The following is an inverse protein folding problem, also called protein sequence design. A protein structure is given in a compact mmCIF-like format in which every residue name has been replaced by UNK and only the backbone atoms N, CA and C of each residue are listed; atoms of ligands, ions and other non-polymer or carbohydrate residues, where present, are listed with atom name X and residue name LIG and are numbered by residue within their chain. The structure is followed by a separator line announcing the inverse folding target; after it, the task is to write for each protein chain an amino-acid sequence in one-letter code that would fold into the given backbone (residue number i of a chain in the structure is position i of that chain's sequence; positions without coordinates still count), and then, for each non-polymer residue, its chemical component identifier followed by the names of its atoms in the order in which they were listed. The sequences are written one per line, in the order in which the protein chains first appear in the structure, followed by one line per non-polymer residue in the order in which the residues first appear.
data_IF_983728191633
#
_entry.id   IF_983728191633
#
_cell.length_a   1.000
_cell.length_b   1.000
_cell.length_c   1.000
_cell.angle_alpha   90.00
_cell.angle_beta   90.00
_cell.angle_gamma   90.00
#
_symmetry.space_group_name_H-M   'P 1'
#
loop_
_entity.id
_entity.type
_entity.pdbx_description
1 polymer ?
#
# COMPACT_ATOMS: atom_id res chain seq x y z
N UNK A 1 18.57 89.91 -6.21
CA UNK A 1 18.65 89.69 -4.78
C UNK A 1 18.76 88.44 -4.36
N UNK A 2 19.83 88.48 -4.27
CA UNK A 2 20.74 88.18 -2.46
C UNK A 2 19.71 87.03 -1.94
N UNK A 3 19.97 85.88 -1.45
CA UNK A 3 21.63 85.94 -0.38
C UNK A 3 21.99 84.30 -0.50
N UNK A 4 23.39 84.36 -0.57
CA UNK A 4 23.81 82.93 0.43
C UNK A 4 23.67 82.84 1.52
N UNK A 5 23.68 81.00 1.71
CA UNK A 5 24.60 80.58 2.88
C UNK A 5 24.70 79.33 2.78
N UNK A 6 25.95 78.49 2.51
CA UNK A 6 27.08 78.27 3.25
C UNK A 6 27.00 77.34 4.20
N UNK A 7 27.62 75.88 4.52
CA UNK A 7 28.11 75.37 5.32
C UNK A 7 27.38 73.97 5.56
N UNK A 8 27.70 72.91 5.84
CA UNK A 8 28.77 72.08 6.38
C UNK A 8 29.25 70.79 6.06
N UNK A 9 30.29 70.23 5.54
CA UNK A 9 30.72 68.86 5.40
C UNK A 9 30.79 68.12 6.73
N UNK A 10 30.18 67.23 6.78
CA UNK A 10 30.71 66.40 8.19
C UNK A 10 30.43 64.62 7.40
N UNK A 11 31.52 64.19 6.93
CA UNK A 11 31.78 62.59 6.71
C UNK A 11 31.63 61.84 7.39
N UNK A 12 30.36 61.11 7.43
CA UNK A 12 30.64 59.32 7.89
C UNK A 12 31.26 58.39 7.00
N UNK A 13 32.23 57.71 7.60
CA UNK A 13 32.63 56.43 7.02
C UNK A 13 31.73 55.65 7.58
N UNK A 14 31.42 54.91 7.13
CA UNK A 14 30.47 53.69 6.82
C UNK A 14 31.56 52.58 6.92
N UNK A 15 32.07 51.87 7.55
CA UNK A 15 33.28 50.92 7.92
C UNK A 15 31.97 49.44 7.65
N UNK A 16 31.99 48.89 6.26
CA UNK A 16 31.20 47.70 5.84
C UNK A 16 31.76 46.46 6.31
N UNK A 17 30.84 45.47 7.70
CA UNK A 17 32.08 44.79 7.60
C UNK A 17 31.38 43.85 7.15
N UNK A 18 32.04 43.04 6.11
CA UNK A 18 31.76 41.85 5.35
C UNK A 18 31.86 40.29 6.25
N UNK A 19 30.33 40.67 6.61
CA UNK A 19 30.49 38.68 7.51
C UNK A 19 30.31 37.75 6.14
N UNK A 20 30.66 36.95 6.10
CA UNK A 20 31.11 35.98 5.33
C UNK A 20 30.43 34.55 5.84
N UNK A 21 28.99 34.30 5.24
CA UNK A 21 28.32 33.15 6.19
C UNK A 21 28.94 31.98 5.71
N UNK A 22 29.47 31.12 6.07
CA UNK A 22 29.43 29.76 5.80
C UNK A 22 28.25 29.62 4.73
N UNK A 23 28.50 29.30 3.51
CA UNK A 23 27.69 28.03 2.99
C UNK A 23 27.36 26.78 3.30
N UNK A 24 26.56 26.46 4.07
CA UNK A 24 26.00 25.39 4.47
C UNK A 24 25.49 24.41 3.34
N UNK A 25 25.91 23.51 3.65
CA UNK A 25 25.71 22.02 2.47
C UNK A 25 24.21 21.66 2.96
N UNK A 26 22.96 22.38 2.66
CA UNK A 26 21.90 21.34 3.05
C UNK A 26 20.92 20.85 1.43
N UNK A 27 21.76 19.90 1.01
CA UNK A 27 21.43 19.45 -0.30
C UNK A 27 21.07 18.01 -0.15
N UNK A 28 21.63 17.30 0.75
CA UNK A 28 21.29 15.91 1.13
C UNK A 28 20.21 15.13 2.12
N UNK A 29 20.03 16.19 2.60
CA UNK A 29 19.15 15.18 4.08
C UNK A 29 17.74 15.66 3.93
N UNK A 30 17.25 16.34 2.89
CA UNK A 30 16.08 16.67 2.90
C UNK A 30 15.06 15.66 1.88
N UNK A 31 15.87 14.99 1.08
CA UNK A 31 14.92 13.83 -0.06
C UNK A 31 15.39 12.33 0.92
N UNK A 32 15.92 12.12 1.63
CA UNK A 32 16.02 11.22 2.76
C UNK A 32 15.12 11.19 4.10
N UNK A 33 14.77 12.42 4.77
CA UNK A 33 13.74 12.64 5.36
C UNK A 33 12.20 13.18 5.17
N UNK A 34 11.99 13.38 3.85
CA UNK A 34 10.94 13.05 3.21
C UNK A 34 10.05 11.57 2.93
N UNK A 35 10.97 10.67 2.92
CA UNK A 35 10.92 9.51 2.61
C UNK A 35 10.17 8.76 3.88
N UNK A 36 11.03 9.41 4.96
CA UNK A 36 10.87 8.73 6.64
C UNK A 36 9.59 9.11 7.13
N UNK A 37 8.94 10.60 6.48
CA UNK A 37 7.57 11.00 7.62
C UNK A 37 6.26 10.13 6.46
N UNK A 38 6.17 9.38 5.86
CA UNK A 38 5.59 8.66 4.99
C UNK A 38 5.04 7.51 5.22
N UNK A 39 5.57 6.87 6.14
CA UNK A 39 5.69 5.55 6.64
C UNK A 39 5.17 5.49 8.14
N UNK A 40 3.87 5.72 8.16
CA UNK A 40 3.23 5.48 9.71
C UNK A 40 3.66 3.59 9.73
N UNK A 41 4.79 3.54 9.80
CA UNK A 41 5.33 2.08 10.69
C UNK A 41 4.13 1.81 11.94
N UNK A 42 3.05 1.09 12.03
CA UNK A 42 2.34 0.24 12.99
C UNK A 42 3.61 -0.50 13.14
N UNK A 43 4.06 -0.43 14.56
CA UNK A 43 4.78 -1.54 15.22
C UNK A 43 4.11 -3.02 14.58
N UNK A 44 4.13 -3.77 13.97
CA UNK A 44 3.89 -5.51 14.11
C UNK A 44 4.23 -6.22 15.08
N UNK A 45 3.21 -6.48 15.23
CA UNK A 45 3.75 -7.32 17.03
C UNK A 45 3.78 -8.83 16.27
N UNK A 46 4.51 -9.66 17.39
CA UNK A 46 4.71 -10.81 17.59
C UNK A 46 3.22 -12.02 18.08
N UNK A 47 4.00 -12.90 18.42
CA UNK A 47 2.80 -14.05 18.90
C UNK A 47 2.48 -13.98 20.32
N UNK A 48 3.37 -13.05 21.39
CA UNK A 48 3.60 -12.98 22.32
C UNK A 48 2.50 -11.28 22.47
N UNK A 49 2.45 -10.36 21.47
CA UNK A 49 1.89 -9.37 21.67
C UNK A 49 2.72 -8.13 21.33
N UNK A 50 3.98 -8.75 21.74
CA UNK A 50 5.18 -7.63 21.51
C UNK A 50 5.36 -7.33 20.15
N UNK A 51 5.61 -5.83 20.26
CA UNK A 51 5.96 -4.89 18.99
C UNK A 51 7.41 -5.83 18.33
N UNK A 52 7.51 -6.40 17.21
CA UNK A 52 8.54 -6.97 17.00
C UNK A 52 9.78 -5.60 16.31
N UNK A 53 11.08 -6.18 16.34
CA UNK A 53 12.09 -5.32 16.72
C UNK A 53 12.82 -4.60 15.08
N UNK A 54 11.54 -3.96 14.44
CA UNK A 54 11.77 -4.30 12.58
C UNK A 54 11.33 -2.61 12.69
N UNK A 55 12.48 -1.92 12.23
CA UNK A 55 12.40 -0.32 11.96
C UNK A 55 12.42 0.06 10.47
N UNK A 56 11.94 -1.08 9.89
CA UNK A 56 11.53 -0.82 8.14
C UNK A 56 10.21 -1.88 7.72
N UNK A 57 9.40 -1.99 6.78
CA UNK A 57 9.24 -3.10 6.35
C UNK A 57 10.16 -3.74 5.13
N UNK A 58 11.35 -3.08 5.02
CA UNK A 58 11.99 -3.68 4.05
C UNK A 58 13.20 -4.61 5.04
N UNK A 59 12.89 -4.33 6.27
CA UNK A 59 14.07 -5.53 7.39
C UNK A 59 12.53 -6.56 8.02
N UNK A 60 11.27 -6.17 7.56
CA UNK A 60 10.42 -6.78 7.80
C UNK A 60 10.06 -7.88 6.59
N UNK A 61 10.42 -7.69 5.54
CA UNK A 61 10.36 -8.42 4.35
C UNK A 61 11.43 -9.69 4.15
N UNK A 62 12.80 -9.00 4.47
CA UNK A 62 13.77 -9.67 4.33
C UNK A 62 13.72 -10.75 5.54
N UNK A 63 13.47 -10.59 6.91
CA UNK A 63 12.99 -11.91 8.02
C UNK A 63 11.84 -12.43 7.37
N UNK A 64 10.89 -12.06 6.92
CA UNK A 64 9.81 -13.26 6.46
C UNK A 64 10.27 -13.82 5.08
N UNK A 65 11.07 -13.16 3.95
CA UNK A 65 11.91 -14.58 3.51
C UNK A 65 13.23 -15.30 4.01
N UNK A 66 14.00 -14.80 4.99
CA UNK A 66 15.22 -15.17 5.71
C UNK A 66 15.22 -16.52 6.68
N UNK A 67 14.30 -15.59 7.35
CA UNK A 67 14.16 -16.76 9.04
C UNK A 67 13.74 -18.22 8.82
N UNK A 68 13.88 -18.78 9.79
CA UNK A 68 13.64 -20.10 9.69
C UNK A 68 12.41 -20.46 10.33
N UNK A 69 11.62 -21.66 9.32
CA UNK A 69 10.58 -21.70 9.53
C UNK A 69 10.15 -23.21 10.66
N UNK A 70 10.03 -22.42 11.99
CA UNK A 70 9.67 -23.96 13.27
C UNK A 70 8.83 -24.05 13.95
N UNK A 71 7.58 -23.61 13.00
CA UNK A 71 6.34 -24.69 12.92
C UNK A 71 5.65 -24.18 11.61
N UNK A 72 4.62 -25.31 11.39
CA UNK A 72 4.08 -24.66 10.06
C UNK A 72 2.50 -25.78 11.09
N UNK A 73 1.43 -25.11 10.07
CA UNK A 73 0.06 -25.29 10.00
C UNK A 73 -0.82 -25.18 9.20
N UNK A 74 -1.57 -26.20 8.98
CA UNK A 74 -3.26 -25.76 8.03
C UNK A 74 -3.67 -24.80 8.40
N UNK A 75 -4.24 -23.34 7.39
CA UNK A 75 -4.87 -22.75 8.06
C UNK A 75 -6.28 -23.42 6.99
N UNK A 76 -7.15 -23.69 8.11
CA UNK A 76 -8.77 -24.93 7.93
C UNK A 76 -9.99 -23.83 6.98
N UNK A 77 -9.73 -22.52 6.95
CA UNK A 77 -10.30 -21.79 5.95
C UNK A 77 -9.83 -21.78 4.92
N UNK A 78 -10.57 -21.59 3.47
CA UNK A 78 -10.59 -21.35 2.64
C UNK A 78 -10.47 -22.81 1.47
N UNK A 79 -10.82 -22.14 0.13
CA UNK A 79 -10.53 -23.56 -0.94
C UNK A 79 -8.69 -23.39 -1.05
N UNK A 80 -8.18 -23.00 -1.20
CA UNK A 80 -6.56 -22.79 -1.43
C UNK A 80 -5.39 -23.52 0.22
N UNK A 81 -6.41 -23.80 1.14
CA UNK A 81 -5.82 -24.65 1.99
C UNK A 81 -3.89 -23.48 2.36
N UNK A 82 -3.60 -22.48 2.58
CA UNK A 82 -2.58 -21.53 3.24
C UNK A 82 -2.19 -22.14 4.65
N UNK A 83 -0.91 -22.08 4.70
CA UNK A 83 -0.24 -22.81 5.52
C UNK A 83 0.05 -21.35 6.45
N UNK A 84 -0.15 -21.68 8.14
CA UNK A 84 0.23 -20.90 8.96
C UNK A 84 1.64 -21.12 9.88
N UNK A 85 2.46 -20.30 9.35
CA UNK A 85 3.95 -20.63 9.81
C UNK A 85 4.30 -19.67 10.99
N UNK A 86 5.23 -20.27 11.95
CA UNK A 86 5.90 -19.39 12.75
C UNK A 86 7.52 -19.40 12.36
N UNK A 87 7.99 -18.37 11.95
CA UNK A 87 9.41 -18.01 11.46
C UNK A 87 10.17 -17.22 13.19
N UNK A 88 11.22 -18.07 12.78
CA UNK A 88 12.18 -17.69 13.85
C UNK A 88 13.61 -16.90 13.16
N UNK A 89 14.51 -16.23 13.39
CA UNK A 89 15.63 -15.10 13.41
C UNK A 89 16.00 -14.11 14.60
N UNK A 90 17.79 -14.86 14.81
CA UNK A 90 17.56 -14.54 16.01
C UNK A 90 17.38 -13.74 17.01
N UNK A 91 16.33 -14.49 17.63
CA UNK A 91 15.30 -14.67 18.86
C UNK A 91 14.15 -13.89 18.44
N UNK A 92 13.99 -13.23 16.96
CA UNK A 92 13.03 -12.79 16.72
C UNK A 92 11.64 -13.93 16.45
N UNK A 93 10.49 -14.19 16.96
CA UNK A 93 9.57 -14.92 16.63
C UNK A 93 8.27 -13.83 15.94
N UNK A 94 7.66 -14.55 14.68
CA UNK A 94 6.33 -13.89 13.99
C UNK A 94 5.70 -15.10 13.61
N UNK A 95 4.62 -14.71 13.52
CA UNK A 95 3.56 -15.64 12.03
C UNK A 95 3.42 -15.52 11.32
N UNK A 96 3.07 -15.50 10.33
CA UNK A 96 2.80 -15.68 8.92
C UNK A 96 1.90 -16.40 8.40
N UNK A 97 1.09 -16.14 7.30
CA UNK A 97 0.40 -17.19 6.40
C UNK A 97 1.21 -17.13 5.09
N UNK A 98 1.56 -18.63 4.36
CA UNK A 98 1.97 -18.74 3.36
C UNK A 98 0.99 -19.40 1.96
N UNK A 99 0.96 -18.92 1.09
CA UNK A 99 0.33 -19.27 -0.06
C UNK A 99 1.04 -19.95 -1.07
N UNK A 100 0.72 -20.76 -1.74
CA UNK A 100 1.38 -21.31 -2.54
C UNK A 100 1.06 -22.13 -3.97
N UNK A 101 -0.95 -21.67 -4.44
CA UNK A 101 -1.18 -22.07 -5.27
C UNK A 101 -1.28 -21.04 -6.41
N UNK A 102 -0.94 -22.03 -7.46
CA UNK A 102 -1.09 -21.16 -8.84
C UNK A 102 -1.98 -21.70 -9.35
N UNK A 103 -3.43 -21.65 -9.89
CA UNK A 103 -4.09 -22.32 -10.85
C UNK A 103 -4.61 -21.36 -11.94
N UNK A 104 -4.49 -21.63 -12.92
CA UNK A 104 -5.19 -21.12 -14.36
C UNK A 104 -6.13 -22.20 -14.58
N UNK A 105 -7.72 -20.97 -15.40
CA UNK A 105 -8.44 -21.82 -15.95
C UNK A 105 -8.68 -20.98 -17.02
N UNK A 106 -9.48 -21.36 -18.72
CA UNK A 106 -9.64 -20.83 -19.69
C UNK A 106 -11.13 -20.98 -19.71
N UNK A 107 -11.99 -19.85 -20.79
CA UNK A 107 -13.07 -19.95 -20.64
C UNK A 107 -14.05 -20.01 -19.45
N UNK A 108 -14.04 -19.13 -18.46
CA UNK A 108 -14.62 -19.53 -16.81
C UNK A 108 -15.76 -18.18 -16.73
N UNK A 109 -16.84 -18.53 -16.27
CA UNK A 109 -17.84 -17.63 -15.87
C UNK A 109 -17.90 -17.97 -14.28
N UNK A 110 -17.19 -16.59 -13.84
CA UNK A 110 -17.06 -16.68 -12.07
C UNK A 110 -18.08 -15.34 -11.95
N UNK A 111 -19.57 -15.34 -10.75
CA UNK A 111 -20.03 -14.38 -10.61
C UNK A 111 -21.02 -13.59 -11.90
N UNK A 112 -20.97 -14.50 -12.58
CA UNK A 112 -22.09 -13.79 -14.09
C UNK A 112 -20.94 -13.12 -14.77
N UNK A 113 -19.59 -12.99 -14.81
CA UNK A 113 -18.39 -12.39 -15.67
C UNK A 113 -17.68 -13.05 -16.12
N UNK A 114 -17.27 -13.38 -17.23
CA UNK A 114 -16.58 -14.53 -18.18
C UNK A 114 -15.49 -13.86 -17.77
N UNK A 115 -14.77 -14.88 -18.42
CA UNK A 115 -13.05 -14.93 -17.86
C UNK A 115 -12.82 -15.75 -19.16
N UNK A 116 -12.13 -15.37 -20.61
CA UNK A 116 -10.98 -15.72 -21.22
C UNK A 116 -9.90 -16.45 -20.48
N UNK A 117 -9.67 -16.18 -19.87
CA UNK A 117 -8.26 -16.66 -18.70
C UNK A 117 -8.43 -16.09 -17.19
N UNK A 118 -8.69 -16.77 -15.95
CA UNK A 118 -8.72 -16.44 -14.86
C UNK A 118 -7.56 -17.61 -14.12
N UNK A 119 -7.23 -16.29 -13.46
CA UNK A 119 -6.12 -16.91 -12.35
C UNK A 119 -5.92 -17.30 -10.70
N UNK A 120 -5.57 -17.79 -10.11
CA UNK A 120 -5.79 -18.13 -8.83
C UNK A 120 -4.14 -18.02 -8.28
N UNK A 121 -3.60 -16.91 -7.77
CA UNK A 121 -2.05 -17.02 -8.24
C UNK A 121 -1.47 -16.21 -6.62
N UNK A 122 -0.79 -17.45 -5.78
CA UNK A 122 0.00 -16.72 -4.83
C UNK A 122 0.95 -15.35 -5.17
N UNK A 123 1.08 -14.78 -6.48
CA UNK A 123 2.19 -14.19 -6.68
C UNK A 123 1.48 -12.86 -6.95
N UNK A 124 0.14 -12.83 -6.86
CA UNK A 124 -0.82 -11.60 -6.63
C UNK A 124 -0.85 -11.24 -5.03
N UNK A 125 -0.63 -11.79 -4.09
CA UNK A 125 -0.21 -11.74 -2.98
C UNK A 125 0.53 -9.98 -3.24
N UNK A 126 1.73 -10.52 -3.54
CA UNK A 126 2.88 -9.78 -3.73
C UNK A 126 3.08 -8.70 -4.20
N UNK A 127 2.21 -8.67 -5.89
CA UNK A 127 1.66 -7.65 -6.07
C UNK A 127 0.93 -6.59 -5.62
N UNK A 128 0.06 -6.89 -5.41
CA UNK A 128 -1.06 -6.15 -4.37
C UNK A 128 -0.44 -5.47 -2.97
N UNK A 129 0.45 -5.86 -2.23
CA UNK A 129 1.26 -5.26 -1.53
C UNK A 129 2.44 -4.38 -1.91
N UNK A 130 3.15 -4.77 -3.10
CA UNK A 130 4.01 -3.50 -3.98
C UNK A 130 3.45 -2.37 -4.37
N UNK A 131 2.14 -2.65 -4.60
CA UNK A 131 1.00 -1.78 -5.79
C UNK A 131 0.77 -0.69 -4.50
N UNK A 132 -0.05 -1.02 -3.23
CA UNK A 132 -0.33 -0.76 -2.08
C UNK A 132 0.56 0.08 -1.18
N UNK A 133 1.67 -0.31 -1.36
CA UNK A 133 3.35 0.66 -1.08
C UNK A 133 3.14 2.04 -1.63
N UNK A 134 3.42 1.98 -3.28
CA UNK A 134 3.39 2.47 -4.15
C UNK A 134 2.75 3.96 -4.18
N UNK A 135 1.29 3.33 -3.88
CA UNK A 135 -0.23 4.18 -3.99
C UNK A 135 0.10 4.95 -2.39
N UNK A 136 0.47 4.28 -1.41
CA UNK A 136 0.50 4.82 0.13
C UNK A 136 -0.56 4.46 1.42
N UNK A 137 -1.11 3.23 0.38
CA UNK A 137 -2.01 2.35 0.90
C UNK A 137 -1.43 1.49 2.23
N UNK A 138 -1.54 1.54 3.50
CA UNK A 138 -0.67 1.21 4.53
C UNK A 138 -2.15 -0.33 5.03
N UNK A 139 -2.71 -0.74 4.23
CA UNK A 139 -3.47 -1.58 4.64
C UNK A 139 -3.31 -3.46 4.08
N UNK A 140 -2.51 -3.36 3.39
CA UNK A 140 -2.57 -4.75 2.73
C UNK A 140 -1.03 -4.76 3.31
N UNK A 141 -1.35 -5.79 3.96
CA UNK A 141 0.22 -6.39 5.13
C UNK A 141 1.20 -6.79 4.72
N UNK A 142 2.87 -6.74 5.12
CA UNK A 142 3.91 -6.74 4.44
C UNK A 142 3.97 -8.37 3.65
N UNK A 143 4.59 -8.25 2.22
CA UNK A 143 4.53 -9.82 1.87
C UNK A 143 5.33 -9.61 0.58
N UNK A 144 6.20 -10.92 1.14
CA UNK A 144 7.19 -11.22 -0.15
C UNK A 144 7.28 -12.99 -0.77
N UNK A 145 8.03 -13.18 -1.85
CA UNK A 145 7.99 -14.17 -2.06
C UNK A 145 9.03 -15.07 -0.86
N UNK A 146 8.59 -16.37 -1.12
CA UNK A 146 9.38 -17.72 -0.65
C UNK A 146 9.29 -18.82 -0.56
N UNK A 147 10.51 -19.32 -0.60
CA UNK A 147 10.47 -20.74 -0.94
C UNK A 147 10.07 -22.08 0.63
N UNK A 148 9.30 -22.55 0.23
CA UNK A 148 8.97 -23.54 1.69
C UNK A 148 8.67 -24.76 1.34
N UNK A 149 9.21 -25.75 1.88
CA UNK A 149 8.87 -27.34 1.35
C UNK A 149 9.35 -27.21 -0.19
N UNK A 150 9.79 -27.03 -0.77
CA UNK A 150 10.07 -27.49 -2.16
C UNK A 150 8.82 -26.24 -3.25
N UNK A 151 8.09 -25.51 -2.13
CA UNK A 151 7.07 -24.99 -2.90
C UNK A 151 7.63 -23.14 -3.29
N UNK A 152 7.39 -23.11 -4.51
CA UNK A 152 7.39 -21.47 -4.51
C UNK A 152 6.33 -20.51 -3.66
N UNK A 153 6.09 -19.69 -2.88
CA UNK A 153 5.14 -19.26 -2.90
C UNK A 153 5.04 -17.56 -2.20
N UNK A 154 3.61 -17.02 -1.97
CA UNK A 154 3.74 -15.86 -0.97
C UNK A 154 3.85 -16.11 0.31
N UNK A 155 4.78 -15.20 1.24
CA UNK A 155 4.74 -14.90 2.78
C UNK A 155 3.89 -13.60 2.80
N UNK A 156 2.62 -13.79 3.92
CA UNK A 156 2.89 -12.63 4.42
C UNK A 156 2.60 -12.56 6.06
N UNK A 157 2.87 -11.33 6.86
CA UNK A 157 3.23 -11.23 8.08
C UNK A 157 1.52 -11.79 8.40
N UNK A 158 1.51 -12.06 9.94
CA UNK A 158 -0.32 -12.47 10.30
C UNK A 158 -0.45 -11.21 11.15
N UNK A 159 -1.38 -10.88 10.81
CA UNK A 159 -2.21 -9.58 11.84
C UNK A 159 -2.41 -10.20 13.17
N UNK A 160 -2.02 -9.72 14.09
CA UNK A 160 -2.17 -10.22 15.59
C UNK A 160 -3.33 -9.15 15.97
N UNK A 161 -3.69 -9.31 17.00
CA UNK A 161 -4.68 -8.97 17.50
C UNK A 161 -6.11 -8.18 16.56
N UNK A 162 -6.72 -9.18 15.47
CA UNK A 162 -7.64 -9.27 15.36
C UNK A 162 -8.66 -9.37 15.90
N UNK A 163 -9.86 -8.74 15.96
CA UNK A 163 -10.86 -8.73 16.30
C UNK A 163 -11.79 -9.80 15.77
N UNK A 164 -12.48 -10.58 16.41
CA UNK A 164 -13.21 -11.98 16.32
C UNK A 164 -14.10 -11.73 15.39
N UNK A 165 -15.29 -12.73 14.77
CA UNK A 165 -16.22 -12.67 13.81
C UNK A 165 -17.11 -11.52 14.75
N UNK A 166 -17.85 -12.20 15.58
CA UNK A 166 -18.91 -11.57 16.55
C UNK A 166 -18.35 -10.27 16.69
N UNK A 167 -16.84 -9.38 17.00
CA UNK A 167 -16.93 -8.34 17.14
C UNK A 167 -16.94 -7.69 15.96
N UNK A 168 -17.00 -8.21 14.82
CA UNK A 168 -16.86 -7.41 13.43
C UNK A 168 -18.31 -6.67 13.39
N UNK A 169 -19.09 -7.04 14.15
CA UNK A 169 -21.06 -6.32 14.03
C UNK A 169 -21.04 -4.74 14.88
N UNK A 170 -19.47 -4.32 15.33
CA UNK A 170 -19.57 -3.69 16.33
C UNK A 170 -19.31 -2.34 15.53
N UNK A 171 -19.93 -1.23 16.24
CA UNK A 171 -20.14 0.59 15.87
C UNK A 171 -18.56 1.01 16.48
N UNK A 172 -17.88 1.34 15.37
CA UNK A 172 -16.94 1.67 15.38
C UNK A 172 -16.54 3.27 15.75
N UNK A 173 -15.06 3.07 17.12
CA UNK A 173 -15.26 4.43 17.86
C UNK A 173 -15.37 5.72 17.18
N UNK A 174 -14.74 5.44 15.33
CA UNK A 174 -14.61 7.04 14.53
C UNK A 174 -15.83 5.87 13.28
N UNK A 175 -16.97 6.71 13.04
CA UNK A 175 -17.45 5.53 11.89
C UNK A 175 -17.28 6.61 10.82
N UNK A 176 -16.71 7.50 10.69
CA UNK A 176 -16.36 8.36 9.50
C UNK A 176 -14.70 7.87 9.02
N UNK A 177 -13.67 7.96 10.19
CA UNK A 177 -12.65 7.20 9.99
C UNK A 177 -12.59 5.57 9.87
N UNK A 178 -13.49 4.73 9.79
CA UNK A 178 -14.11 3.58 9.29
C UNK A 178 -14.32 3.46 8.26
N UNK A 179 -15.23 4.46 7.77
CA UNK A 179 -16.17 3.88 6.38
C UNK A 179 -14.64 5.02 5.27
N UNK A 180 -14.08 5.75 5.63
CA UNK A 180 -12.91 5.83 4.78
C UNK A 180 -12.10 4.96 4.43
N UNK A 181 -11.84 3.91 5.37
CA UNK A 181 -11.00 2.60 4.95
C UNK A 181 -11.91 1.74 4.17
N UNK A 182 -13.21 1.90 3.85
CA UNK A 182 -13.67 1.15 2.93
C UNK A 182 -13.62 1.75 1.38
N UNK A 183 -13.72 3.14 1.09
CA UNK A 183 -13.51 4.03 0.51
C UNK A 183 -12.02 3.45 0.19
N UNK A 184 -11.08 3.13 0.22
CA UNK A 184 -9.38 3.10 0.27
C UNK A 184 -10.29 1.70 -0.51
N UNK A 185 -10.22 1.11 0.39
CA UNK A 185 -10.33 -0.54 -0.51
C UNK A 185 -11.32 -0.27 -1.34
N UNK A 186 -12.41 0.56 -2.11
CA UNK A 186 -13.20 0.74 -2.88
C UNK A 186 -12.06 0.74 -4.34
N UNK A 187 -11.74 1.97 -3.92
CA UNK A 187 -10.49 2.19 -4.99
C UNK A 187 -9.63 1.54 -5.25
N UNK A 188 -9.00 0.60 -3.79
CA UNK A 188 -7.67 -0.54 -4.73
C UNK A 188 -8.22 -1.69 -5.53
N UNK A 189 -9.17 -2.32 -4.90
CA UNK A 189 -9.52 -3.51 -5.41
C UNK A 189 -10.50 -3.14 -6.67
N UNK A 190 -10.97 -1.93 -7.46
CA UNK A 190 -11.01 -1.33 -8.66
C UNK A 190 -9.58 -0.76 -9.65
N UNK A 191 -8.70 -0.83 -9.14
CA UNK A 191 -7.07 -0.72 -9.44
C UNK A 191 -7.09 -2.36 -9.98
N UNK A 192 -6.40 -3.40 -8.92
CA UNK A 192 -6.15 -4.21 -8.87
C UNK A 192 -7.23 -5.22 -9.51
N UNK A 193 -8.56 -5.25 -9.81
CA UNK A 193 -9.80 -6.17 -10.24
C UNK A 193 -9.86 -7.21 -9.18
N UNK A 194 -9.79 -6.90 -7.47
CA UNK A 194 -10.19 -7.94 -6.84
C UNK A 194 -11.39 -8.57 -6.82
N UNK A 195 -11.91 -9.43 -7.62
CA UNK A 195 -12.93 -9.95 -8.08
C UNK A 195 -13.38 -11.29 -6.73
N UNK A 196 -12.62 -11.33 -5.64
CA UNK A 196 -13.18 -12.33 -4.16
C UNK A 196 -12.82 -10.88 -3.01
N UNK A 197 -13.68 -10.25 -2.93
CA UNK A 197 -13.45 -8.80 -1.82
C UNK A 197 -14.55 -9.70 -0.81
N UNK A 198 -14.81 -10.43 -0.07
CA UNK A 198 -15.34 -11.02 0.71
C UNK A 198 -15.13 -10.65 2.65
N UNK A 199 -15.95 -10.62 3.17
CA UNK A 199 -15.66 -10.73 4.71
C UNK A 199 -14.76 -11.27 5.33
N UNK A 200 -14.92 -11.94 4.67
CA UNK A 200 -13.58 -13.62 5.05
C UNK A 200 -11.96 -12.64 5.15
N UNK A 201 -11.92 -11.94 3.89
CA UNK A 201 -10.84 -11.16 2.78
C UNK A 201 -10.43 -10.07 3.63
N UNK A 202 -11.16 -9.50 4.84
CA UNK A 202 -10.87 -8.23 5.43
C UNK A 202 -10.64 -9.16 6.93
N UNK A 203 -9.58 -8.49 7.47
CA UNK A 203 -9.15 -8.75 9.12
C UNK A 203 -9.44 -7.06 9.70
N UNK A 204 -10.48 -6.83 10.33
CA UNK A 204 -9.87 -5.49 10.98
C UNK A 204 -9.30 -5.71 12.57
N UNK A 205 -8.51 -4.93 13.24
CA UNK A 205 -7.42 -5.17 14.34
C UNK A 205 -8.84 -4.23 15.68
N UNK A 206 -7.79 -4.57 17.00
CA UNK A 206 -8.32 -4.07 18.07
C UNK A 206 -8.09 -2.11 17.87
N UNK A 207 -7.22 -1.80 16.99
CA UNK A 207 -7.53 -0.03 16.71
C UNK A 207 -8.32 0.21 15.42
N UNK A 208 -9.65 -0.56 15.11
CA UNK A 208 -10.28 -0.80 13.98
C UNK A 208 -9.36 -0.35 12.80
N UNK A 209 -8.75 -0.82 12.68
CA UNK A 209 -7.94 -0.94 11.43
C UNK A 209 -8.03 -2.03 10.22
N UNK A 210 -8.60 -1.74 8.66
CA UNK A 210 -9.18 -2.51 7.92
C UNK A 210 -7.67 -3.25 7.47
N UNK A 211 -7.33 -4.24 7.26
CA UNK A 211 -6.38 -5.10 6.67
C UNK A 211 -7.07 -6.24 5.75
N UNK A 212 -6.31 -5.72 4.15
CA UNK A 212 -7.23 -6.00 3.34
C UNK A 212 -6.13 -7.60 2.95
N UNK A 213 -6.55 -8.65 2.76
CA UNK A 213 -5.52 -9.79 2.50
C UNK A 213 -6.67 -10.88 1.29
N UNK A 214 -5.42 -11.99 1.02
CA UNK A 214 -6.47 -12.94 -0.02
C UNK A 214 -6.50 -12.19 -1.41
N UNK A 215 -5.60 -11.45 -1.71
CA UNK A 215 -5.19 -11.28 -3.24
C UNK A 215 -4.93 -12.18 -4.47
N UNK A 216 -5.26 -13.43 -3.99
CA UNK A 216 -4.96 -14.83 -5.41
C UNK A 216 -6.01 -14.63 -6.32
N UNK A 217 -6.62 -13.81 -6.53
CA UNK A 217 -7.80 -13.57 -7.42
C UNK A 217 -8.05 -12.22 -7.69
N UNK A 218 -7.12 -11.29 -7.72
CA UNK A 218 -7.10 -9.86 -7.91
C UNK A 218 -5.87 -9.65 -9.66
N UNK A 219 -6.16 -8.92 -10.24
CA UNK A 219 -5.36 -8.92 -11.42
C UNK A 219 -5.46 -9.73 -12.93
N UNK A 220 -6.75 -10.09 -12.71
CA UNK A 220 -7.62 -10.79 -13.80
C UNK A 220 -6.88 -9.53 -15.19
N UNK A 221 -6.71 -10.99 -16.21
CA UNK A 221 -6.76 -9.78 -17.23
C UNK A 221 -8.16 -9.14 -18.06
N UNK A 222 -8.22 -8.42 -17.44
CA UNK A 222 -9.79 -7.60 -17.89
C UNK A 222 -9.67 -6.26 -17.84
N UNK A 223 -9.23 -5.50 -18.56
CA UNK A 223 -9.18 -3.97 -19.25
C UNK A 223 -10.09 -3.17 -17.66
N UNK A 224 -11.45 -3.55 -17.44
CA UNK A 224 -12.36 -2.60 -16.77
C UNK A 224 -12.56 -2.63 -15.96
N UNK A 225 -13.10 -1.82 -14.61
CA UNK A 225 -12.91 -1.91 -13.69
C UNK A 225 -13.90 -2.75 -12.99
N UNK A 226 -13.53 -3.08 -11.78
CA UNK A 226 -14.27 -4.09 -11.16
C UNK A 226 -15.92 -3.69 -11.28
N UNK A 227 -15.76 -2.31 -9.89
CA UNK A 227 -17.20 -1.55 -10.36
C UNK A 227 -16.70 0.08 -10.09
N UNK A 228 -17.47 0.75 -10.86
CA UNK A 228 -17.16 2.40 -10.89
C UNK A 228 -17.85 3.08 -10.12
N UNK A 229 -18.70 2.56 -9.81
CA UNK A 229 -19.51 3.41 -8.78
C UNK A 229 -19.54 3.26 -7.85
N UNK A 230 -18.62 2.49 -7.32
CA UNK A 230 -18.20 1.97 -5.55
C UNK A 230 -17.36 3.41 -5.26
N UNK A 231 -16.67 3.74 -6.52
CA UNK A 231 -15.91 4.38 -6.28
C UNK A 231 -16.27 5.59 -6.19
N UNK A 232 -16.68 6.57 -4.99
CA UNK A 232 -17.45 7.86 -4.52
C UNK A 232 -16.24 9.03 -4.20
N UNK A 233 -15.72 8.39 -3.19
CA UNK A 233 -14.37 9.30 -2.09
C UNK A 233 -13.12 9.03 -2.54
N UNK A 234 -12.29 9.53 -2.42
CA UNK A 234 -11.06 9.49 -2.76
C UNK A 234 -10.08 9.97 -1.99
N UNK A 235 -9.35 9.29 -1.40
CA UNK A 235 -8.02 9.40 -0.31
C UNK A 235 -6.83 10.20 -1.28
N UNK A 236 -6.94 11.63 -1.12
CA UNK A 236 -5.45 12.76 -1.67
C UNK A 236 -4.55 11.98 -2.03
N UNK A 237 -3.65 11.62 -1.02
CA UNK A 237 -2.83 10.45 -0.93
C UNK A 237 -2.60 9.39 -1.95
N UNK A 238 -3.57 8.78 -1.96
CA UNK A 238 -3.71 7.75 -3.26
C UNK A 238 -4.08 7.96 -4.62
N UNK A 239 -4.54 9.31 -4.91
CA UNK A 239 -4.78 10.02 -5.57
C UNK A 239 -3.66 10.42 -6.47
N UNK A 240 -2.86 11.71 -5.34
CA UNK A 240 -1.85 12.25 -6.22
C UNK A 240 -0.75 11.08 -6.47
N UNK A 241 -0.86 10.10 -5.75
CA UNK A 241 0.23 9.44 -5.90
C UNK A 241 0.02 7.85 -7.37
N UNK A 242 -1.18 8.12 -7.27
CA UNK A 242 -1.89 7.30 -8.41
C UNK A 242 -1.38 8.71 -9.64
N UNK A 243 -1.54 9.34 -9.91
CA UNK A 243 -1.57 10.38 -10.75
C UNK A 243 -0.26 10.53 -11.16
N UNK A 244 0.66 10.37 -10.53
CA UNK A 244 2.12 10.52 -10.45
C UNK A 244 2.86 9.72 -10.60
N UNK A 245 2.30 8.27 -10.87
CA UNK A 245 3.10 6.81 -10.97
C UNK A 245 2.97 7.29 -12.54
N UNK A 246 4.12 7.08 -13.14
CA UNK A 246 4.40 6.83 -14.92
C UNK A 246 4.44 5.23 -14.96
N UNK A 247 4.31 4.51 -16.00
CA UNK A 247 3.48 3.20 -16.49
C UNK A 247 4.75 2.31 -16.15
N UNK A 248 6.27 3.16 -16.53
CA UNK A 248 7.43 2.37 -15.80
C UNK A 248 7.81 1.96 -14.75
N UNK A 249 7.58 3.01 -13.68
CA UNK A 249 6.93 2.61 -12.07
C UNK A 249 6.08 1.79 -12.06
N UNK A 250 5.05 1.65 -12.62
CA UNK A 250 3.95 0.38 -12.48
C UNK A 250 4.35 -0.60 -12.86
N UNK A 251 4.98 -0.84 -13.58
CA UNK A 251 5.52 -1.93 -14.59
C UNK A 251 6.46 -2.70 -13.88
N UNK A 252 7.96 -1.82 -13.33
CA UNK A 252 9.08 -1.84 -12.17
C UNK A 252 8.27 -2.70 -10.88
N UNK A 253 7.76 -2.21 -10.11
CA UNK A 253 6.70 -2.73 -8.81
C UNK A 253 5.49 -4.17 -9.21
N UNK A 254 5.73 -4.39 -10.31
CA UNK A 254 5.00 -5.49 -10.78
C UNK A 254 5.39 -6.62 -11.25
N UNK A 255 6.21 -6.65 -12.11
CA UNK A 255 6.54 -7.28 -13.03
C UNK A 255 7.30 -8.64 -12.53
N UNK A 256 7.89 -8.68 -11.23
CA UNK A 256 8.29 -9.88 -11.28
C UNK A 256 6.90 -11.04 -10.86
N UNK A 257 5.95 -10.43 -11.21
CA UNK A 257 4.91 -11.32 -10.23
C UNK A 257 3.94 -11.30 -10.99
N UNK A 258 3.55 -10.31 -12.14
CA UNK A 258 2.60 -10.18 -13.39
C UNK A 258 2.70 -10.63 -14.78
N UNK A 259 2.40 -11.02 -15.49
CA UNK A 259 2.76 -10.98 -16.75
C UNK A 259 2.05 -9.62 -17.73
N UNK A 260 2.43 -9.96 -18.76
CA UNK A 260 2.37 -8.25 -19.88
C UNK A 260 0.96 -8.42 -19.85
N UNK A 261 0.15 -9.39 -19.92
CA UNK A 261 -1.52 -9.20 -20.06
C UNK A 261 -1.91 -8.54 -19.00
N UNK A 262 -1.60 -8.89 -17.77
CA UNK A 262 -2.16 -8.51 -16.66
C UNK A 262 -1.82 -6.95 -16.13
N UNK A 263 -0.06 -6.82 -16.77
CA UNK A 263 0.24 -5.25 -16.49
C UNK A 263 -0.73 -4.42 -17.39
N UNK A 264 -0.66 -4.57 -18.54
CA UNK A 264 -1.45 -4.18 -19.31
C UNK A 264 -2.97 -3.73 -19.10
N UNK A 265 -3.33 -4.72 -19.03
CA UNK A 265 -4.62 -4.19 -18.35
C UNK A 265 -4.96 -3.61 -17.18
N UNK A 266 -3.92 -3.95 -15.90
CA UNK A 266 -3.49 -3.02 -15.00
C UNK A 266 -3.11 -1.15 -15.15
N UNK A 267 -2.57 -0.89 -16.25
CA UNK A 267 -2.37 0.22 -16.90
C UNK A 267 -3.48 0.98 -17.55
N UNK A 268 -4.29 -0.35 -18.02
CA UNK A 268 -5.58 0.56 -18.64
C UNK A 268 -6.53 0.56 -16.94
N UNK A 269 -7.10 0.21 -16.74
CA UNK A 269 -7.65 -0.18 -15.02
C UNK A 269 -6.78 1.44 -14.38
N UNK A 270 -5.76 1.43 -14.44
CA UNK A 270 -5.13 3.17 -13.93
C UNK A 270 -6.08 4.37 -14.41
N UNK A 271 -5.87 3.96 -15.71
CA UNK A 271 -6.15 5.30 -16.84
C UNK A 271 -8.01 5.18 -16.45
N UNK A 272 -8.42 4.64 -16.48
CA UNK A 272 -10.15 4.34 -16.43
C UNK A 272 -10.18 4.73 -14.95
N UNK A 273 -9.80 4.43 -13.55
CA UNK A 273 -9.92 5.13 -12.75
C UNK A 273 -9.58 7.37 -12.45
N UNK A 274 -8.57 7.10 -13.16
CA UNK A 274 -8.22 8.84 -13.57
C UNK A 274 -9.32 9.37 -14.11
N UNK A 275 -9.51 8.58 -15.21
CA UNK A 275 -11.00 9.70 -16.14
C UNK A 275 -12.28 9.50 -14.72
N UNK A 276 -12.31 8.48 -13.87
CA UNK A 276 -13.94 8.54 -13.39
C UNK A 276 -13.38 9.62 -12.10
N UNK A 277 -12.38 9.56 -11.63
CA UNK A 277 -11.85 10.95 -10.64
C UNK A 277 -11.98 11.92 -11.39
N UNK A 278 -11.57 11.94 -12.16
CA UNK A 278 -11.57 13.76 -12.93
C UNK A 278 -13.42 14.00 -13.23
N UNK A 279 -13.88 13.01 -13.46
CA UNK A 279 -15.74 13.00 -13.92
C UNK A 279 -16.13 13.54 -12.70
N UNK A 280 -16.05 12.60 -11.44
CA UNK A 280 -16.31 13.06 -10.04
C UNK A 280 -15.97 14.38 -9.83
N UNK A 281 -14.77 14.86 -10.10
CA UNK A 281 -14.35 16.05 -9.53
C UNK A 281 -14.71 17.19 -10.20
N UNK A 282 -15.06 17.11 -11.67
CA UNK A 282 -16.14 17.69 -12.31
C UNK A 282 -17.15 17.80 -11.82
N UNK A 283 -18.07 17.33 -11.45
CA UNK A 283 -19.70 17.29 -10.88
C UNK A 283 -19.81 17.13 -9.63
N UNK A 284 -18.48 17.24 -8.37
CA UNK A 284 -18.87 17.71 -7.11
C UNK A 284 -17.51 18.54 -6.54
N UNK A 285 -16.89 18.96 -7.47
CA UNK A 285 -15.64 19.66 -6.90
C UNK A 285 -14.83 19.14 -6.19
N UNK A 286 -13.87 19.68 -5.42
CA UNK A 286 -12.61 19.03 -4.39
C UNK A 286 -13.16 18.22 -3.06
N UNK A 287 -14.53 18.50 -2.93
CA UNK A 287 -15.22 17.91 -1.68
C UNK A 287 -15.53 16.16 -2.05
N UNK A 288 -15.05 15.47 -3.16
CA UNK A 288 -14.80 14.53 -3.18
C UNK A 288 -13.19 13.52 -2.66
N UNK A 289 -12.43 13.98 -2.21
CA UNK A 289 -11.77 13.87 -1.76
C UNK A 289 -11.69 14.39 -0.01
N UNK A 290 -10.79 13.43 0.77
CA UNK A 290 -10.78 13.32 2.09
C UNK A 290 -9.31 13.12 2.54
#
# INVERSE_FOLDING_TARGET
MTNRRVACLAGLLAVVASVTFPETVAGQATETALVAEATGHGSWLGPDGQPLPFASDEELLEFLRTAEVVESEDIPVGITKPLKLVLEKDGVRARAAFRYEEVERKDVSIEGRHYRRFRDSCRFECAAYRLARLLGLDRVPPTTDRKFQGRSGSVQIWVEGSLDEEAKDFRAPNPLAYVRQTWDQDFFDNLILNVDRNSTNIIVDKSYKLWLIDHTRAFQPVPELLDAKRVTRINRTMWTRLKEMDEDALREAVSPYLDGEEIMCLARRRELLLERVEALVAERGEGVFY
#
